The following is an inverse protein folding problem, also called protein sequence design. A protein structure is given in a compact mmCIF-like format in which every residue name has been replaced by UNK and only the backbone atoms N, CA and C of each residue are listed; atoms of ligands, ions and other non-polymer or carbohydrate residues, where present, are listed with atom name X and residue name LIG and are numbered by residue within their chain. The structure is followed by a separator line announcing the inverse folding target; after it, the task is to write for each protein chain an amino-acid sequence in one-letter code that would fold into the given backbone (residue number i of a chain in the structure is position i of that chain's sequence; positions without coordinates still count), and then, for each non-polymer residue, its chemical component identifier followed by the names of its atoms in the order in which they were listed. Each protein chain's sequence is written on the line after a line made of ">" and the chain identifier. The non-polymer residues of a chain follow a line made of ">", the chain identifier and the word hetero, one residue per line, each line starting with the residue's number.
data_IF_306047791804
#
_entry.id   IF_306047791804
#
_cell.length_a   1.000
_cell.length_b   1.000
_cell.length_c   1.000
_cell.angle_alpha   90.00
_cell.angle_beta   90.00
_cell.angle_gamma   90.00
#
_symmetry.space_group_name_H-M   'P 1'
#
loop_
_entity.id
_entity.type
_entity.pdbx_description
1 polymer ?
#
# COMPACT_ATOMS: atom_id res chain seq x y z
N UNK A 1 4.08 17.11 18.70
CA UNK A 1 5.76 17.65 17.76
C UNK A 1 5.12 17.14 16.30
N UNK A 2 5.39 17.81 15.37
CA UNK A 2 4.88 16.63 14.13
C UNK A 2 6.57 16.23 13.89
N UNK A 3 6.69 15.38 13.65
CA UNK A 3 7.94 14.37 12.98
C UNK A 3 8.61 15.06 11.94
N UNK A 4 9.83 16.24 12.33
CA UNK A 4 10.09 16.92 11.13
C UNK A 4 11.21 15.78 9.98
N UNK A 5 11.27 14.70 10.23
CA UNK A 5 12.25 13.70 9.57
C UNK A 5 11.63 13.25 8.61
N UNK A 6 11.93 13.23 7.23
CA UNK A 6 11.06 12.87 5.91
C UNK A 6 10.91 11.07 6.06
N UNK A 7 9.44 10.86 5.90
CA UNK A 7 9.20 9.46 5.69
C UNK A 7 10.28 8.50 4.67
N UNK A 8 11.13 7.29 5.16
CA UNK A 8 11.95 6.71 4.11
C UNK A 8 11.47 5.49 3.93
N UNK A 9 11.84 4.90 2.89
CA UNK A 9 11.71 3.16 2.35
C UNK A 9 12.87 2.90 2.26
N UNK A 10 12.99 1.17 2.08
CA UNK A 10 13.94 0.88 1.36
C UNK A 10 13.83 -0.09 0.39
N UNK A 11 14.78 0.56 -0.68
CA UNK A 11 14.72 0.06 -2.07
C UNK A 11 16.07 -0.97 -1.96
N UNK A 12 16.08 -2.22 -2.40
CA UNK A 12 17.38 -2.99 -2.75
C UNK A 12 17.80 -2.70 -1.33
N UNK A 13 17.93 -2.72 -0.34
CA UNK A 13 18.50 -2.58 0.71
C UNK A 13 18.73 -1.03 0.94
N UNK A 14 18.97 0.00 0.10
CA UNK A 14 19.24 1.40 0.26
C UNK A 14 18.33 2.28 0.87
N UNK A 15 18.44 2.77 2.09
CA UNK A 15 17.11 3.96 2.45
C UNK A 15 17.33 5.18 2.11
N UNK A 16 15.82 5.37 0.89
CA UNK A 16 15.79 6.70 0.49
C UNK A 16 14.65 7.36 1.07
N UNK A 17 14.40 8.86 0.87
CA UNK A 17 13.49 9.85 1.31
C UNK A 17 12.06 8.99 0.67
N UNK A 18 10.76 8.95 1.04
CA UNK A 18 9.81 9.01 0.15
C UNK A 18 9.67 10.18 -0.43
N UNK A 19 9.37 9.63 -1.80
CA UNK A 19 9.05 11.03 -2.88
C UNK A 19 7.94 10.41 -4.21
N UNK A 20 8.27 10.84 -4.57
CA UNK A 20 7.53 10.63 -6.51
C UNK A 20 8.98 11.11 -7.26
N UNK A 21 9.57 11.44 -6.68
CA UNK A 21 10.72 12.25 -7.32
C UNK A 21 11.53 10.77 -7.86
N UNK A 22 11.44 9.73 -7.20
CA UNK A 22 12.27 8.38 -7.72
C UNK A 22 12.09 7.99 -9.69
N UNK A 23 13.05 8.08 -9.68
CA UNK A 23 13.26 7.91 -11.36
C UNK A 23 13.00 6.90 -11.79
N UNK A 24 12.30 5.62 -10.66
CA UNK A 24 11.98 4.33 -11.41
C UNK A 24 10.56 4.61 -11.27
N UNK A 25 9.67 4.68 -12.27
CA UNK A 25 7.94 4.86 -12.54
C UNK A 25 7.32 3.63 -11.78
N UNK A 26 7.85 1.89 -11.59
CA UNK A 26 7.78 1.39 -10.70
C UNK A 26 7.53 1.02 -9.40
N UNK A 27 8.37 1.80 -8.35
CA UNK A 27 8.69 2.41 -7.54
C UNK A 27 7.28 3.45 -7.10
N UNK A 28 7.56 4.37 -8.15
CA UNK A 28 6.14 5.54 -8.10
C UNK A 28 5.16 4.87 -7.93
N UNK A 29 4.75 3.57 -8.91
CA UNK A 29 3.52 3.02 -9.20
C UNK A 29 2.92 1.84 -7.73
N UNK A 30 3.99 0.98 -7.40
CA UNK A 30 3.94 0.39 -5.66
C UNK A 30 3.49 1.76 -4.73
N UNK A 31 4.07 2.99 -4.63
CA UNK A 31 3.99 4.08 -3.45
C UNK A 31 2.38 4.21 -3.61
N UNK A 32 1.96 4.86 -4.86
CA UNK A 32 0.92 5.62 -5.39
C UNK A 32 -0.20 3.91 -5.51
N UNK A 33 -0.15 3.08 -5.85
CA UNK A 33 -1.07 1.73 -5.41
C UNK A 33 -1.21 1.72 -3.81
N UNK A 34 0.08 1.84 -2.81
CA UNK A 34 -0.67 1.56 -1.48
C UNK A 34 -1.13 2.39 -0.53
N UNK A 35 -0.48 3.65 -0.88
CA UNK A 35 -1.03 4.94 -0.10
C UNK A 35 -2.31 6.22 -0.74
N UNK A 36 -2.65 5.90 -1.90
CA UNK A 36 -3.79 6.47 -2.29
C UNK A 36 -5.38 5.49 -2.04
N UNK A 37 -5.80 6.40 -1.37
CA UNK A 37 -7.27 5.54 -0.94
C UNK A 37 -7.85 4.63 -2.00
N UNK A 38 -8.12 3.45 -1.96
CA UNK A 38 -9.08 2.95 -2.50
C UNK A 38 -10.44 3.22 -1.86
N UNK A 39 -11.42 2.76 -2.62
CA UNK A 39 -12.71 2.68 -1.77
C UNK A 39 -13.29 1.76 -1.06
N UNK A 40 -13.90 1.77 0.31
CA UNK A 40 -13.97 0.58 1.16
C UNK A 40 -14.94 -0.09 -0.01
N UNK A 41 -15.35 -1.62 0.33
CA UNK A 41 -16.28 -2.50 -0.07
C UNK A 41 -17.10 -1.97 1.24
N UNK A 42 -18.79 -2.55 0.30
CA UNK A 42 -20.13 -2.36 1.19
C UNK A 42 -19.69 -3.23 2.91
N UNK A 43 -19.00 -4.25 2.88
CA UNK A 43 -19.01 -5.35 4.28
C UNK A 43 -17.62 -4.25 4.72
N UNK A 44 -16.60 -3.25 4.52
CA UNK A 44 -15.93 -3.08 5.61
C UNK A 44 -16.17 -2.31 6.42
N UNK A 45 -15.79 -2.65 7.81
CA UNK A 45 -15.79 -1.85 8.84
C UNK A 45 -15.04 -0.49 8.77
N UNK A 46 -15.82 0.47 8.62
CA UNK A 46 -15.12 2.04 8.11
C UNK A 46 -14.23 2.59 9.70
N UNK A 47 -13.38 2.87 10.02
CA UNK A 47 -12.80 3.66 11.17
C UNK A 47 -13.45 4.80 11.68
N UNK A 48 -13.98 5.24 12.44
CA UNK A 48 -14.90 6.29 13.05
C UNK A 48 -16.49 6.31 12.80
N UNK A 49 -17.34 7.49 12.83
CA UNK A 49 -18.27 7.38 13.71
C UNK A 49 -19.55 8.09 12.24
N UNK A 50 -18.75 8.14 11.29
CA UNK A 50 -19.36 8.99 10.05
C UNK A 50 -20.15 8.11 9.18
N UNK A 51 -20.44 7.23 9.62
CA UNK A 51 -21.49 6.08 8.65
C UNK A 51 -20.79 5.84 7.13
N UNK A 52 -22.02 5.77 5.70
CA UNK A 52 -21.66 5.45 4.39
C UNK A 52 -20.98 6.50 3.32
N UNK A 53 -20.94 7.88 4.25
CA UNK A 53 -20.35 8.98 3.62
C UNK A 53 -18.60 9.40 3.52
N UNK A 54 -17.89 8.03 4.52
CA UNK A 54 -16.71 7.95 4.80
C UNK A 54 -15.73 7.33 3.96
N UNK A 55 -16.52 6.32 2.82
CA UNK A 55 -16.14 4.89 2.31
C UNK A 55 -14.21 5.78 1.43
N UNK A 56 -14.35 7.01 1.27
CA UNK A 56 -12.88 6.78 0.39
C UNK A 56 -13.29 6.77 -0.88
N UNK A 57 -12.00 6.93 -1.53
CA UNK A 57 -11.52 6.59 -2.98
C UNK A 57 -10.97 7.43 -3.68
N UNK A 58 -10.46 6.93 -4.65
CA UNK A 58 -9.58 7.86 -5.61
C UNK A 58 -10.87 7.96 -6.86
N UNK A 59 -10.77 9.44 -7.13
CA UNK A 59 -11.24 10.40 -7.69
C UNK A 59 -10.97 9.99 -9.56
N UNK A 60 -10.22 8.96 -9.69
CA UNK A 60 -9.35 8.56 -10.83
C UNK A 60 -10.76 7.16 -11.32
N UNK A 61 -11.15 6.52 -10.27
CA UNK A 61 -11.98 5.41 -10.16
C UNK A 61 -13.80 5.88 -10.75
N UNK A 62 -13.56 6.82 -11.04
CA UNK A 62 -15.03 7.06 -11.52
C UNK A 62 -16.15 7.04 -12.70
N UNK A 63 -14.54 7.49 -13.69
CA UNK A 63 -14.51 7.15 -15.22
C UNK A 63 -13.75 5.79 -15.51
N UNK A 64 -13.66 4.78 -15.42
CA UNK A 64 -11.88 4.13 -15.39
C UNK A 64 -12.56 3.43 -16.79
N UNK A 65 -11.24 3.20 -17.78
CA UNK A 65 -11.22 2.92 -18.73
C UNK A 65 -11.40 1.95 -19.09
N UNK A 66 -11.08 0.50 -18.12
CA UNK A 66 -11.42 -0.72 -17.84
C UNK A 66 -12.09 -0.80 -16.56
N UNK A 67 -13.67 -1.51 -17.18
CA UNK A 67 -14.59 -1.67 -15.96
C UNK A 67 -13.84 -2.29 -14.71
N UNK A 68 -14.36 -1.78 -13.66
CA UNK A 68 -13.64 -2.20 -12.03
C UNK A 68 -12.02 -1.98 -12.26
N UNK A 69 -11.84 -1.12 -12.40
CA UNK A 69 -10.35 -0.54 -12.37
C UNK A 69 -10.39 0.21 -11.13
N UNK A 70 -9.97 -0.43 -10.17
CA UNK A 70 -9.60 0.80 -8.93
C UNK A 70 -8.33 0.57 -8.16
N UNK A 71 -7.52 1.97 -7.99
CA UNK A 71 -6.52 2.30 -7.88
C UNK A 71 -6.33 2.54 -6.19
N UNK A 72 -5.00 2.51 -5.52
CA UNK A 72 -5.16 2.90 -4.18
C UNK A 72 -5.38 1.34 -3.31
N UNK A 73 -5.16 1.48 -2.22
CA UNK A 73 -5.35 0.54 -0.99
C UNK A 73 -6.87 0.75 -0.38
N UNK A 74 -6.75 -0.26 0.60
CA UNK A 74 -7.44 -0.33 1.78
C UNK A 74 -7.04 -0.27 2.84
N UNK A 75 -5.63 -0.33 3.30
CA UNK A 75 -5.15 0.30 3.96
C UNK A 75 -5.66 1.39 5.45
N UNK A 76 -5.87 2.36 4.58
CA UNK A 76 -6.05 3.64 5.46
C UNK A 76 -7.56 2.82 6.07
N UNK A 77 -8.11 1.79 6.10
CA UNK A 77 -9.02 0.90 6.98
C UNK A 77 -8.45 0.77 8.61
N UNK A 78 -7.01 1.12 8.21
CA UNK A 78 -6.35 0.35 9.66
C UNK A 78 -6.16 1.45 10.48
N UNK A 79 -5.81 2.26 9.95
CA UNK A 79 -5.86 3.90 10.61
C UNK A 79 -5.92 4.21 11.97
N UNK A 80 -6.93 3.45 13.02
CA UNK A 80 -7.16 3.46 14.55
C UNK A 80 -7.26 1.81 14.81
N UNK A 81 -6.90 0.87 14.57
CA UNK A 81 -6.61 -0.46 14.34
C UNK A 81 -5.61 -0.91 15.35
N UNK A 82 -6.08 -1.52 16.74
CA UNK A 82 -4.80 -2.38 17.14
C UNK A 82 -4.44 -3.58 16.63
N UNK A 83 -2.63 -2.90 16.39
CA UNK A 83 -2.07 -3.79 16.14
C UNK A 83 -1.89 -5.67 16.24
N UNK A 84 -2.63 -6.52 16.04
CA UNK A 84 -3.41 -7.76 16.03
C UNK A 84 -2.74 -8.59 14.78
N UNK A 85 -2.96 -10.18 15.41
CA UNK A 85 -2.44 -10.67 14.01
C UNK A 85 -3.52 -10.60 12.61
N UNK A 86 -4.89 -10.27 13.30
CA UNK A 86 -5.76 -10.15 12.02
C UNK A 86 -5.76 -9.19 11.50
N UNK A 87 -5.18 -7.88 11.92
CA UNK A 87 -4.58 -6.61 11.32
C UNK A 87 -3.38 -6.43 10.68
N UNK A 88 -2.47 -7.79 10.63
CA UNK A 88 -1.46 -7.78 9.82
C UNK A 88 -1.66 -8.55 8.92
N UNK A 89 -2.44 -9.53 9.28
CA UNK A 89 -3.42 -10.26 7.40
C UNK A 89 -4.03 -9.36 6.97
N UNK A 90 -4.80 -8.73 7.67
CA UNK A 90 -5.88 -7.71 6.27
C UNK A 90 -4.84 -6.33 5.84
N UNK A 91 -4.08 -5.94 6.40
CA UNK A 91 -2.95 -4.95 6.07
C UNK A 91 -2.17 -6.00 4.05
N UNK A 92 -1.65 -7.60 4.53
CA UNK A 92 -1.12 -8.14 3.38
C UNK A 92 -2.07 -8.16 2.58
N UNK A 93 -3.45 -8.44 2.80
CA UNK A 93 -4.55 -8.69 2.00
C UNK A 93 -4.36 -7.16 1.08
N UNK A 94 -4.50 -6.66 1.69
CA UNK A 94 -4.66 -5.17 1.16
C UNK A 94 -3.94 -4.08 0.23
N UNK A 95 -2.26 -4.90 0.25
CA UNK A 95 -1.53 -4.20 -0.25
C UNK A 95 -1.31 -5.66 -1.38
N UNK A 96 -1.73 -6.84 -1.26
CA UNK A 96 -2.21 -7.58 -2.36
C UNK A 96 -2.79 -7.52 -3.27
N UNK A 97 -4.17 -6.66 -2.82
CA UNK A 97 -5.49 -5.98 -3.54
C UNK A 97 -5.03 -4.98 -4.35
N UNK A 98 -4.14 -3.96 -4.15
CA UNK A 98 -3.85 -2.65 -4.61
C UNK A 98 -2.39 -2.89 -5.62
N UNK A 99 -1.77 -3.99 -5.14
CA UNK A 99 -0.85 -4.93 -6.45
C UNK A 99 -0.99 -5.18 -7.61
N UNK A 100 -2.55 -5.85 -7.62
CA UNK A 100 -2.76 -7.01 -8.51
C UNK A 100 -2.73 -6.66 -9.70
N UNK A 101 -2.92 -5.24 -10.28
CA UNK A 101 -3.52 -4.42 -11.31
C UNK A 101 -1.50 -4.51 -12.22
N UNK A 102 -1.38 -4.65 -11.56
CA UNK A 102 0.39 -4.29 -12.04
C UNK A 102 0.96 -6.17 -13.04
N UNK A 103 -0.22 -7.18 -11.95
CA UNK A 103 0.08 -8.44 -12.84
C UNK A 103 -0.80 -8.34 -13.81
N UNK A 104 -1.82 -8.26 -13.74
CA UNK A 104 -3.01 -8.18 -14.33
C UNK A 104 -3.20 -7.73 -15.83
N UNK A 105 -2.36 -6.21 -15.88
CA UNK A 105 -2.03 -5.25 -16.61
C UNK A 105 -0.79 -5.78 -17.63
N UNK A 106 0.16 -6.70 -17.09
CA UNK A 106 1.67 -7.32 -17.96
C UNK A 106 2.66 -6.55 -17.46
N UNK A 107 2.36 -5.71 -16.21
CA UNK A 107 3.50 -4.59 -15.82
C UNK A 107 4.98 -5.39 -15.00
N UNK A 108 4.38 -6.14 -14.38
CA UNK A 108 5.51 -7.26 -13.46
C UNK A 108 4.86 -8.81 -14.07
N UNK A 109 5.66 -9.90 -13.76
CA UNK A 109 5.35 -10.97 -13.96
C UNK A 109 4.72 -11.75 -12.57
N UNK A 110 4.76 -10.96 -11.21
CA UNK A 110 4.19 -11.62 -10.34
C UNK A 110 4.87 -10.53 -8.83
N UNK A 111 4.14 -10.47 -8.11
CA UNK A 111 4.00 -9.83 -6.77
C UNK A 111 3.78 -10.64 -5.70
N UNK A 112 4.87 -10.26 -4.62
CA UNK A 112 4.94 -10.99 -3.23
C UNK A 112 4.58 -9.76 -1.68
N UNK A 113 3.76 -10.16 -1.56
CA UNK A 113 3.79 -9.06 -0.09
C UNK A 113 3.82 -10.34 1.08
N UNK A 114 4.61 -9.72 2.15
CA UNK A 114 4.68 -9.75 3.28
C UNK A 114 4.57 -8.54 4.29
N UNK A 115 3.63 -8.81 5.29
CA UNK A 115 3.28 -7.79 6.35
C UNK A 115 3.77 -8.63 7.85
N UNK A 116 4.04 -7.42 8.30
CA UNK A 116 4.68 -8.15 9.97
C UNK A 116 4.50 -7.02 10.83
N UNK A 117 4.31 -7.92 12.41
CA UNK A 117 4.64 -6.81 13.49
C UNK A 117 6.10 -6.75 13.86
N UNK A 118 6.84 -5.64 13.72
CA UNK A 118 7.66 -5.28 14.22
C UNK A 118 7.53 -4.53 15.65
N UNK A 119 8.70 -5.25 17.05
CA UNK A 119 7.91 -4.94 18.23
C UNK A 119 6.33 -4.56 18.29
N UNK A 120 6.43 -3.83 19.08
CA UNK A 120 5.02 -3.94 20.17
C UNK A 120 4.11 -2.46 18.84
N UNK A 121 4.73 -1.43 18.28
CA UNK A 121 3.68 -0.04 17.42
C UNK A 121 4.16 -0.47 15.99
N UNK A 122 5.11 -1.18 15.15
CA UNK A 122 5.30 -0.94 13.90
C UNK A 122 4.91 -2.09 13.12
N UNK A 123 4.30 -1.42 11.92
CA UNK A 123 3.74 -2.70 10.64
C UNK A 123 4.94 -2.42 9.89
N UNK A 124 5.14 -3.37 9.88
CA UNK A 124 6.47 -3.30 8.47
C UNK A 124 5.97 -3.92 7.12
N UNK A 125 6.41 -3.70 6.06
CA UNK A 125 5.64 -4.09 4.76
C UNK A 125 6.74 -4.38 3.68
N UNK A 126 6.46 -5.82 3.25
CA UNK A 126 7.58 -5.89 2.37
C UNK A 126 7.12 -6.11 0.70
N UNK A 127 7.16 -5.62 0.35
CA UNK A 127 7.16 -5.74 -1.46
C UNK A 127 7.95 -6.26 -2.41
N UNK A 128 7.91 -7.56 -3.31
CA UNK A 128 8.91 -8.23 -3.35
C UNK A 128 7.93 -8.12 -5.13
N UNK A 129 9.06 -7.52 -6.26
CA UNK A 129 8.42 -7.57 -7.33
C UNK A 129 9.01 -7.80 -8.24
N UNK A 130 8.66 -8.95 -8.91
CA UNK A 130 8.96 -9.76 -10.10
C UNK A 130 8.96 -9.10 -11.80
N UNK A 131 9.88 -8.51 -12.04
CA UNK A 131 9.76 -8.36 -13.75
C UNK A 131 9.62 -10.03 -14.29
N UNK A 132 9.05 -9.51 -15.66
CA UNK A 132 9.44 -10.84 -16.75
C UNK A 132 10.59 -11.15 -17.40
N UNK A 133 11.74 -9.75 -17.25
CA UNK A 133 13.01 -9.38 -17.71
C UNK A 133 13.90 -10.33 -16.87
N UNK A 134 13.28 -11.72 -15.52
CA UNK A 134 14.56 -12.34 -15.25
C UNK A 134 15.55 -12.18 -14.55
N UNK A 135 15.16 -10.68 -14.32
CA UNK A 135 16.44 -9.85 -13.24
C UNK A 135 16.08 -10.26 -11.94
N UNK A 136 17.04 -9.99 -10.31
CA UNK A 136 16.38 -9.83 -9.44
C UNK A 136 15.12 -8.99 -9.38
N UNK A 137 14.28 -9.72 -8.56
CA UNK A 137 12.75 -8.55 -7.88
C UNK A 137 13.16 -7.54 -6.92
N UNK A 138 12.54 -6.56 -7.38
CA UNK A 138 12.90 -4.95 -7.08
C UNK A 138 11.98 -4.92 -5.28
N UNK A 139 12.77 -5.22 -4.46
CA UNK A 139 12.57 -5.39 -3.06
C UNK A 139 12.05 -3.73 -1.98
N UNK A 140 10.62 -3.49 -2.58
CA UNK A 140 10.46 -2.29 -1.77
C UNK A 140 9.98 -2.73 -0.48
N UNK A 141 10.71 -2.00 0.70
CA UNK A 141 10.56 -1.87 2.38
C UNK A 141 9.71 -0.72 2.84
N UNK A 142 8.35 -1.07 3.78
CA UNK A 142 8.28 0.09 4.37
C UNK A 142 8.53 -0.19 5.87
N UNK A 143 9.62 0.29 6.53
CA UNK A 143 9.66 -0.27 7.80
C UNK A 143 8.87 -0.04 8.16
N UNK A 144 7.70 1.44 8.58
CA UNK A 144 6.61 1.57 9.25
C UNK A 144 5.52 2.09 8.65
N UNK A 145 5.06 0.93 8.04
CA UNK A 145 4.21 1.02 6.81
C UNK A 145 2.85 2.39 7.75
N UNK A 146 2.55 2.24 9.61
CA UNK A 146 1.78 2.65 10.12
C UNK A 146 1.85 4.31 9.85
N UNK A 147 2.99 4.87 9.70
CA UNK A 147 3.26 6.15 9.66
C UNK A 147 2.58 6.90 8.25
N UNK A 148 2.16 5.84 7.43
CA UNK A 148 1.74 6.49 6.36
C UNK A 148 0.01 6.37 6.17
N UNK A 149 -0.38 5.43 7.35
CA UNK A 149 -1.74 5.33 7.07
C UNK A 149 -2.48 6.35 8.15
N UNK A 150 -1.99 6.52 9.49
CA UNK A 150 -2.28 7.07 10.47
C UNK A 150 -2.22 8.99 10.45
N UNK A 151 -3.13 9.28 9.82
CA UNK A 151 -3.49 11.20 9.78
C UNK A 151 -4.30 11.50 10.79
#
# INVERSE_FOLDING_TARGET
>A
MINEQPLTIVIDGRTIPLGLDSDEPLVRAVIISLFTWRRANKDDALPGVGGDDQRMGWWGDTFPAVPNDRIGSRLWLLSRAKLTAETIRRAKEYAEEALKWLVDDGVVARVEIEAERQGLTTLALACRIYKSDGKAPLDIRFQDAWEFINV
#
